data_IF_786793912786
#
_entry.id   IF_786793912786
#
_cell.length_a   1.000
_cell.length_b   1.000
_cell.length_c   1.000
_cell.angle_alpha   90.00
_cell.angle_beta   90.00
_cell.angle_gamma   90.00
#
_symmetry.space_group_name_H-M   'P 1'
#
loop_
_entity.id
_entity.type
_entity.pdbx_description
1 polymer ?
#
# COMPACT_ATOMS: atom_id res chain seq x y z
N UNK A 1 -19.18 -9.27 -8.84
CA UNK A 1 -19.83 -8.31 -9.76
C UNK A 1 -20.98 -8.83 -10.16
N UNK A 2 -20.87 -9.70 -10.57
CA UNK A 2 -22.35 -10.10 -11.66
C UNK A 2 -23.42 -10.01 -11.10
N UNK A 3 -23.25 -10.21 -9.92
CA UNK A 3 -24.98 -10.29 -8.72
C UNK A 3 -25.62 -8.72 -8.46
N UNK A 4 -24.47 -7.69 -8.50
CA UNK A 4 -24.95 -6.67 -8.23
C UNK A 4 -25.03 -5.57 -9.32
N UNK A 5 -25.17 -6.13 -10.54
CA UNK A 5 -25.52 -5.83 -11.91
C UNK A 5 -26.75 -6.24 -12.50
N UNK A 6 -27.46 -6.68 -11.52
CA UNK A 6 -28.88 -7.53 -11.42
C UNK A 6 -29.64 -7.17 -10.59
N UNK A 7 -29.61 -6.68 -9.06
CA UNK A 7 -29.97 -6.21 -8.05
C UNK A 7 -29.13 -5.85 -7.54
N UNK A 8 -30.14 -4.10 -6.50
CA UNK A 8 -28.89 -3.73 -5.48
C UNK A 8 -28.69 -5.28 -4.53
N UNK A 9 -27.51 -4.44 -3.73
CA UNK A 9 -26.56 -5.44 -2.97
C UNK A 9 -26.96 -5.03 -1.81
N UNK A 10 -27.54 -6.74 -0.99
CA UNK A 10 -28.29 -6.14 0.51
C UNK A 10 -26.50 -6.32 1.52
N UNK A 11 -27.15 -6.01 2.97
CA UNK A 11 -26.08 -6.47 3.59
C UNK A 11 -25.79 -7.95 3.66
N UNK A 12 -26.82 -9.04 3.67
CA UNK A 12 -26.27 -10.36 3.48
C UNK A 12 -25.88 -10.63 2.76
N UNK A 13 -25.74 -9.89 1.63
CA UNK A 13 -24.96 -10.07 0.57
C UNK A 13 -23.54 -10.02 0.14
N UNK A 14 -22.97 -9.22 1.20
CA UNK A 14 -21.66 -9.49 2.03
C UNK A 14 -21.06 -10.61 2.53
N UNK A 15 -19.88 -10.77 1.96
CA UNK A 15 -19.04 -11.78 2.78
C UNK A 15 -18.34 -10.93 3.72
N UNK A 16 -18.45 -12.24 4.99
CA UNK A 16 -17.58 -11.78 5.95
C UNK A 16 -16.54 -11.55 6.09
N UNK A 17 -15.59 -10.48 6.76
CA UNK A 17 -14.27 -10.27 7.03
C UNK A 17 -13.58 -11.38 7.04
N UNK A 18 -12.28 -12.07 6.80
CA UNK A 18 -11.66 -12.65 6.77
C UNK A 18 -10.81 -12.07 8.43
N UNK A 19 -10.69 -13.64 9.04
CA UNK A 19 -10.94 -13.70 10.37
C UNK A 19 -9.12 -12.58 10.75
N UNK A 20 -7.89 -12.35 9.76
CA UNK A 20 -6.64 -11.92 9.68
C UNK A 20 -7.31 -10.38 10.12
N UNK A 21 -8.42 -9.89 9.74
CA UNK A 21 -8.80 -8.21 9.88
C UNK A 21 -9.77 -8.11 10.62
N UNK A 22 -10.04 -9.36 11.49
CA UNK A 22 -11.26 -9.13 12.59
C UNK A 22 -10.90 -7.79 13.08
N UNK A 23 -11.83 -7.28 14.11
CA UNK A 23 -11.75 -6.68 14.97
C UNK A 23 -11.12 -7.06 16.80
N UNK A 24 -11.58 -8.87 16.89
CA UNK A 24 -11.41 -9.25 17.61
C UNK A 24 -9.50 -9.59 17.85
N UNK A 25 -8.90 -9.51 16.60
CA UNK A 25 -7.60 -9.73 16.47
C UNK A 25 -7.16 -7.95 16.68
N UNK A 26 -7.43 -7.37 15.69
CA UNK A 26 -6.95 -5.97 16.24
C UNK A 26 -6.88 -6.01 17.40
N UNK A 27 -8.12 -5.62 17.90
CA UNK A 27 -8.33 -5.57 19.73
C UNK A 27 -7.06 -6.27 20.91
N UNK A 28 -6.72 -7.35 20.13
CA UNK A 28 -6.18 -8.43 21.22
C UNK A 28 -4.59 -7.97 20.91
N UNK A 29 -4.38 -7.59 19.44
CA UNK A 29 -2.81 -6.79 19.35
C UNK A 29 -3.02 -5.25 19.77
N UNK A 30 -3.94 -4.50 19.84
CA UNK A 30 -3.87 -3.01 20.56
C UNK A 30 -3.46 -3.68 22.27
N UNK A 31 -4.47 -4.75 22.83
CA UNK A 31 -4.05 -5.01 24.16
C UNK A 31 -2.70 -4.96 24.53
N UNK A 32 -2.13 -6.00 23.84
CA UNK A 32 -0.20 -6.71 23.91
C UNK A 32 0.31 -5.21 24.16
N UNK A 33 0.29 -4.53 22.88
CA UNK A 33 0.81 -3.49 22.90
C UNK A 33 1.05 -2.02 23.64
N UNK A 34 -0.08 -1.88 24.21
CA UNK A 34 -0.65 -1.27 25.29
C UNK A 34 0.24 -1.41 26.79
N UNK A 35 -0.10 -2.99 27.45
CA UNK A 35 0.14 -3.44 28.04
C UNK A 35 1.52 -3.52 28.14
N UNK A 36 2.57 -3.33 26.93
CA UNK A 36 3.92 -3.44 26.64
C UNK A 36 4.20 -1.99 27.12
N UNK A 37 3.17 -0.94 26.81
CA UNK A 37 4.18 0.35 27.11
C UNK A 37 3.73 0.74 28.82
N UNK A 38 2.40 0.26 29.15
CA UNK A 38 2.17 0.54 30.56
C UNK A 38 3.20 -0.39 31.42
N UNK A 39 3.83 -1.43 31.57
CA UNK A 39 4.98 -1.95 31.77
C UNK A 39 6.24 -1.34 31.94
N UNK A 40 6.59 -0.41 30.96
CA UNK A 40 8.10 0.32 30.26
C UNK A 40 7.53 1.95 31.18
N UNK A 41 6.50 2.44 31.44
CA UNK A 41 6.43 3.18 31.67
C UNK A 41 5.98 3.35 33.23
N UNK A 42 7.20 4.04 34.29
CA UNK A 42 7.31 4.55 35.23
C UNK A 42 7.26 6.26 34.78
N UNK A 43 6.11 6.55 34.95
CA UNK A 43 5.86 8.34 35.43
C UNK A 43 5.52 9.26 34.26
N UNK A 44 4.82 9.20 32.76
CA UNK A 44 4.62 10.33 31.88
C UNK A 44 3.46 9.57 30.65
N UNK A 45 3.00 11.05 30.74
CA UNK A 45 1.65 10.55 29.76
C UNK A 45 2.47 10.15 28.61
N UNK A 46 0.99 8.68 28.14
CA UNK A 46 1.64 8.13 26.65
C UNK A 46 1.42 8.90 25.54
N UNK A 47 1.92 9.24 24.57
CA UNK A 47 1.55 10.13 23.17
C UNK A 47 0.77 8.94 22.69
N UNK A 48 -0.65 8.92 22.22
CA UNK A 48 -1.47 7.70 21.24
C UNK A 48 -0.94 7.85 20.08
N UNK A 49 -0.43 8.91 19.58
CA UNK A 49 0.30 8.47 17.87
C UNK A 49 1.23 7.88 18.21
N UNK A 50 2.43 7.64 19.55
CA UNK A 50 3.35 7.07 19.93
C UNK A 50 2.75 5.24 19.57
N UNK A 51 1.88 5.20 20.34
CA UNK A 51 1.63 3.72 20.61
C UNK A 51 0.58 3.30 18.91
N UNK A 52 -0.21 3.96 18.25
CA UNK A 52 -0.11 3.52 16.97
C UNK A 52 0.75 3.59 15.98
N UNK A 53 1.47 4.62 16.34
CA UNK A 53 3.08 3.90 15.17
C UNK A 53 3.65 2.87 15.36
N UNK A 54 3.61 1.97 16.76
CA UNK A 54 4.18 1.19 17.28
C UNK A 54 3.35 0.02 16.44
N UNK A 55 2.33 0.04 16.04
CA UNK A 55 1.55 -1.01 16.67
C UNK A 55 1.82 -1.04 13.91
N UNK A 56 1.57 -0.34 13.65
CA UNK A 56 1.24 0.03 12.47
C UNK A 56 2.87 -0.21 11.63
N UNK A 57 4.26 -0.10 12.59
CA UNK A 57 5.60 0.17 11.96
C UNK A 57 5.64 -0.94 10.89
N UNK A 58 5.28 -2.26 10.82
CA UNK A 58 6.20 -3.37 10.00
C UNK A 58 4.86 -3.01 8.53
N UNK A 59 3.76 -2.79 8.63
CA UNK A 59 2.69 -2.32 7.39
C UNK A 59 3.34 -1.18 6.92
N UNK A 60 3.87 -0.14 7.43
CA UNK A 60 4.24 0.98 6.95
C UNK A 60 5.65 1.06 6.45
N UNK A 61 6.32 0.32 7.39
CA UNK A 61 7.67 -0.05 6.47
C UNK A 61 8.00 -0.79 5.59
N UNK A 62 7.15 -1.66 5.47
CA UNK A 62 6.70 -2.31 4.34
C UNK A 62 6.21 -1.58 3.20
N UNK A 63 4.96 -0.89 3.60
CA UNK A 63 4.44 -0.10 2.25
C UNK A 63 5.10 1.32 2.03
N UNK A 64 6.29 1.87 2.73
CA UNK A 64 7.32 2.79 2.12
C UNK A 64 8.63 2.08 1.69
N UNK A 65 8.90 1.03 2.03
CA UNK A 65 9.69 0.25 0.99
C UNK A 65 9.23 0.31 -0.56
N UNK A 66 7.88 -0.56 -1.17
CA UNK A 66 7.50 -0.36 -1.67
C UNK A 66 7.16 0.82 -2.31
N UNK A 67 6.94 2.22 -2.31
CA UNK A 67 6.60 2.99 -2.38
C UNK A 67 8.28 4.06 -2.65
N UNK A 68 9.09 3.69 -2.04
CA UNK A 68 10.35 4.05 -2.65
C UNK A 68 10.49 2.59 -4.38
N UNK A 69 10.61 1.99 -4.32
CA UNK A 69 11.01 1.04 -5.63
C UNK A 69 9.76 1.44 -6.55
N UNK A 70 8.86 1.99 -6.53
CA UNK A 70 7.90 2.40 -6.94
C UNK A 70 8.54 4.21 -7.81
N UNK A 71 8.55 4.50 -6.68
CA UNK A 71 9.58 6.04 -6.77
C UNK A 71 10.67 5.77 -8.08
N UNK A 72 11.55 5.25 -7.49
CA UNK A 72 12.81 4.84 -8.61
C UNK A 72 12.54 4.47 -9.89
N UNK A 73 11.28 3.00 -10.09
CA UNK A 73 11.16 3.17 -11.31
C UNK A 73 10.66 3.92 -12.43
N UNK A 74 10.00 4.85 -11.42
CA UNK A 74 8.90 6.31 -11.98
C UNK A 74 10.66 7.44 -12.58
N UNK A 75 11.26 7.37 -11.85
CA UNK A 75 12.88 8.27 -12.29
C UNK A 75 13.39 7.86 -13.42
N UNK A 76 13.68 5.96 -13.53
CA UNK A 76 13.76 5.23 -15.34
C UNK A 76 12.82 5.95 -16.46
N UNK A 77 11.85 6.46 -16.50
CA UNK A 77 10.54 6.69 -17.49
C UNK A 77 11.36 7.79 -18.33
N UNK A 78 11.61 8.75 -17.62
CA UNK A 78 12.36 10.00 -18.78
C UNK A 78 13.62 9.49 -19.20
N UNK A 79 14.38 8.98 -18.72
CA UNK A 79 15.63 8.60 -18.94
C UNK A 79 15.36 7.38 -20.35
N UNK A 80 14.07 6.35 -20.61
CA UNK A 80 13.95 5.68 -21.37
C UNK A 80 13.89 6.15 -22.61
N UNK A 81 12.96 7.16 -22.63
CA UNK A 81 12.50 8.38 -23.20
C UNK A 81 13.34 8.80 -23.87
N UNK A 82 14.35 9.50 -23.34
CA UNK A 82 15.71 10.16 -23.60
C UNK A 82 16.59 9.48 -24.65
N UNK A 83 16.72 8.05 -24.65
CA UNK A 83 16.99 7.08 -25.37
C UNK A 83 15.94 6.67 -26.66
N UNK A 84 15.33 6.81 -26.86
CA UNK A 84 14.20 6.81 -27.66
C UNK A 84 14.65 7.58 -28.16
N UNK A 85 14.51 8.87 -27.70
CA UNK A 85 14.72 10.41 -29.11
C UNK A 85 15.43 10.46 -29.93
N UNK A 86 16.43 9.66 -28.80
CA UNK A 86 18.28 10.05 -29.54
C UNK A 86 17.93 8.82 -30.14
N UNK A 87 17.58 7.65 -30.21
CA UNK A 87 17.24 6.90 -31.44
C UNK A 87 16.82 7.48 -32.68
N UNK A 88 15.46 7.98 -32.73
CA UNK A 88 14.85 8.38 -33.26
C UNK A 88 15.15 9.37 -34.38
N UNK A 89 16.67 10.06 -33.48
CA UNK A 89 17.28 10.93 -34.49
C UNK A 89 18.40 10.86 -35.68
N UNK A 90 18.21 9.50 -34.89
CA UNK A 90 19.98 8.90 -36.25
C UNK A 90 19.19 7.74 -37.41
N UNK A 91 18.81 7.89 -38.37
CA UNK A 91 18.30 7.50 -39.57
C UNK A 91 19.38 5.84 -39.82
N UNK A 92 19.97 5.80 -39.04
CA UNK A 92 21.09 4.73 -39.31
C UNK A 92 21.48 3.70 -38.52
N UNK A 93 20.14 3.78 -37.78
CA UNK A 93 20.40 3.16 -36.72
C UNK A 93 19.13 1.26 -37.15
N UNK A 94 19.73 0.71 -36.48
CA UNK A 94 18.72 -0.49 -36.87
C UNK A 94 17.60 -0.61 -36.22
N UNK A 95 16.30 -0.80 -37.08
CA UNK A 95 14.63 -0.70 -36.23
C UNK A 95 14.31 -1.97 -35.09
N UNK A 96 15.25 -2.91 -35.36
CA UNK A 96 15.33 -3.69 -33.99
C UNK A 96 15.46 -3.19 -32.36
N UNK A 97 16.36 -2.42 -32.49
CA UNK A 97 16.89 -1.53 -31.28
C UNK A 97 15.42 -0.57 -31.10
N UNK A 98 14.53 0.25 -31.82
CA UNK A 98 13.70 0.85 -31.15
C UNK A 98 12.68 0.28 -30.79
N UNK A 99 12.39 -0.98 -31.39
CA UNK A 99 10.84 -1.85 -31.00
C UNK A 99 11.25 -2.62 -29.83
N UNK A 100 12.72 -3.14 -29.97
CA UNK A 100 13.33 -3.10 -28.27
C UNK A 100 13.14 -1.99 -27.05
N UNK A 101 13.70 -0.81 -27.29
CA UNK A 101 13.11 0.14 -26.50
C UNK A 101 11.90 0.36 -26.28
N UNK A 102 10.74 0.76 -27.21
CA UNK A 102 9.43 0.51 -26.99
C UNK A 102 8.50 -0.41 -26.35
N UNK A 103 9.00 -1.88 -26.59
CA UNK A 103 8.54 -2.88 -25.82
C UNK A 103 9.26 -3.03 -24.02
N UNK A 104 10.42 -2.73 -24.13
CA UNK A 104 10.81 -2.31 -22.52
C UNK A 104 10.12 -0.99 -21.75
N UNK A 105 9.91 0.11 -22.49
CA UNK A 105 9.17 1.45 -22.32
C UNK A 105 7.61 0.69 -21.60
N UNK A 106 7.20 -0.23 -22.13
CA UNK A 106 5.74 -0.80 -22.36
C UNK A 106 5.79 -1.63 -21.18
N UNK A 107 6.66 -2.64 -20.86
CA UNK A 107 6.75 -3.26 -19.74
C UNK A 107 7.23 -2.98 -18.45
N UNK A 108 8.36 -1.67 -18.64
CA UNK A 108 8.26 -1.10 -17.57
C UNK A 108 7.07 0.19 -16.79
N UNK A 109 6.35 0.51 -18.35
CA UNK A 109 4.80 1.13 -17.50
C UNK A 109 4.03 0.00 -16.96
N UNK A 110 3.77 -1.00 -17.64
CA UNK A 110 2.66 -2.34 -16.71
C UNK A 110 2.97 -2.49 -15.44
N UNK A 111 4.53 -3.00 -15.20
CA UNK A 111 5.12 -3.33 -13.77
C UNK A 111 4.81 -2.26 -12.81
N UNK A 112 5.32 -0.70 -13.21
CA UNK A 112 4.63 0.43 -12.38
C UNK A 112 3.61 0.43 -11.71
N UNK A 113 2.09 0.57 -12.96
CA UNK A 113 1.33 0.49 -12.54
C UNK A 113 0.67 -0.85 -11.20
N UNK A 114 1.60 -2.30 -11.84
CA UNK A 114 1.29 -2.98 -10.94
C UNK A 114 1.61 -3.08 -9.64
N UNK A 115 2.83 -2.52 -9.81
CA UNK A 115 3.35 -2.09 -8.35
C UNK A 115 2.30 -1.35 -7.50
N UNK A 116 2.12 -0.34 -8.06
CA UNK A 116 1.13 1.10 -7.48
C UNK A 116 -0.16 0.11 -7.14
N UNK A 117 -0.87 -0.32 -8.07
CA UNK A 117 -1.81 -1.14 -7.35
C UNK A 117 -1.53 -2.10 -6.14
N UNK A 118 -0.78 -2.84 -5.79
CA UNK A 118 -0.77 -4.00 -5.18
C UNK A 118 -0.15 -2.60 -3.63
N UNK A 119 0.45 -1.57 -3.46
CA UNK A 119 1.12 -0.54 -3.03
C UNK A 119 -0.56 0.27 -2.13
N UNK A 120 -1.81 0.49 -3.46
CA UNK A 120 -2.83 1.28 -2.81
C UNK A 120 -3.80 0.49 -2.20
N UNK A 121 -4.24 -0.99 -2.56
CA UNK A 121 -4.49 -2.57 -1.96
C UNK A 121 -3.88 -2.45 -0.31
N UNK A 122 -2.70 -2.38 0.12
CA UNK A 122 -1.62 -2.84 1.05
C UNK A 122 -2.36 -1.28 1.96
N UNK A 123 -2.02 0.26 1.61
CA UNK A 123 -2.06 1.24 2.28
C UNK A 123 -3.28 1.68 2.70
N UNK A 124 -4.74 1.19 1.73
CA UNK A 124 -5.71 1.28 2.12
C UNK A 124 -6.47 0.41 3.39
N UNK A 125 -6.15 -0.83 3.10
CA UNK A 125 -6.11 -1.77 4.50
C UNK A 125 -5.79 -1.48 5.74
N UNK A 126 -4.27 -1.01 5.69
CA UNK A 126 -3.89 -0.33 7.12
C UNK A 126 -4.43 1.24 6.95
N UNK A 127 -5.27 1.62 6.51
CA UNK A 127 -5.94 2.65 6.59
C UNK A 127 -7.34 2.35 7.56
N UNK A 128 -7.75 1.67 6.89
CA UNK A 128 -8.93 0.75 7.84
C UNK A 128 -9.16 0.32 9.24
N UNK A 129 -7.95 -0.17 9.07
CA UNK A 129 -7.12 -0.59 10.20
C UNK A 129 -7.03 0.08 11.22
N UNK A 130 -6.53 1.26 11.21
CA UNK A 130 -5.97 2.40 11.81
C UNK A 130 -6.98 3.12 12.10
N UNK A 131 -7.89 3.60 11.37
CA UNK A 131 -9.51 4.07 11.56
C UNK A 131 -10.05 3.60 12.53
N UNK A 132 -10.16 1.95 12.72
CA UNK A 132 -10.68 0.97 13.52
C UNK A 132 -10.28 1.02 14.65
N UNK A 133 -8.85 1.24 15.02
CA UNK A 133 -8.29 1.16 16.38
C UNK A 133 -8.41 2.63 16.84
N UNK A 134 -8.13 3.51 16.16
CA UNK A 134 -8.56 4.84 16.70
C UNK A 134 -10.17 4.78 17.58
N UNK A 135 -11.18 4.48 16.83
CA UNK A 135 -12.62 4.51 17.30
C UNK A 135 -12.35 3.60 18.32
N UNK A 136 -11.68 2.47 18.07
CA UNK A 136 -12.00 1.83 19.32
C UNK A 136 -11.36 1.70 20.26
N UNK A 137 -10.18 3.12 20.82
CA UNK A 137 -9.41 3.55 21.59
C UNK A 137 -10.68 5.01 21.67
N UNK A 138 -11.22 5.54 21.40
CA UNK A 138 -12.34 6.57 21.47
C UNK A 138 -13.47 5.78 22.25
N UNK A 139 -13.63 4.87 21.74
CA UNK A 139 -15.43 4.06 22.18
C UNK A 139 -14.66 3.79 23.88
N UNK A 140 -13.72 3.42 24.14
CA UNK A 140 -13.53 2.75 25.73
C UNK A 140 -12.72 3.24 26.55
N UNK A 141 -13.05 4.72 26.28
CA UNK A 141 -12.56 5.91 26.93
C UNK A 141 -13.79 6.64 27.38
#
# INVERSE_FOLDING_TARGET
MWGGFRRPLKQEDLYDLPQKHSASVLASELKNVTKGCESKKNKGKTSLIWILFRIFRKELMFTGLLYLCCQTISFFAPEILSWLIEFTGNPNEPIWRGLFYAFLLFAAQECHTLFRNFYFYNIMLTTIRCRSVLMQNIYRK
#
